data_IF_444273182682
#
_entry.id   IF_444273182682
#
_cell.length_a   1.000
_cell.length_b   1.000
_cell.length_c   1.000
_cell.angle_alpha   90.00
_cell.angle_beta   90.00
_cell.angle_gamma   90.00
#
_symmetry.space_group_name_H-M   'P 1'
#
loop_
_entity.id
_entity.type
_entity.pdbx_description
1 polymer ?
#
# COMPACT_ATOMS: atom_id res chain seq x y z
N UNK A 1 -12.51 22.63 -7.30
CA UNK A 1 -12.31 21.31 -6.61
C UNK A 1 -13.18 20.27 -7.20
N UNK A 2 -12.37 19.06 -7.61
CA UNK A 2 -12.98 18.04 -8.47
C UNK A 2 -13.20 17.02 -6.70
N UNK A 3 -14.36 17.11 -6.77
CA UNK A 3 -14.88 16.23 -5.54
C UNK A 3 -14.33 14.57 -5.98
N UNK A 4 -13.59 14.04 -4.99
CA UNK A 4 -12.62 12.67 -5.23
C UNK A 4 -14.37 11.87 -5.11
N UNK A 5 -13.77 10.38 -5.83
CA UNK A 5 -14.69 9.82 -6.18
C UNK A 5 -13.63 8.43 -6.24
N UNK A 6 -14.36 7.53 -5.29
CA UNK A 6 -13.24 6.16 -5.36
C UNK A 6 -13.54 5.30 -6.79
N UNK A 7 -14.39 5.84 -7.94
CA UNK A 7 -13.45 5.51 -9.44
C UNK A 7 -12.24 5.25 -9.82
N UNK A 8 -11.72 6.55 -9.15
CA UNK A 8 -10.54 7.34 -9.68
C UNK A 8 -9.52 6.56 -9.01
N UNK A 9 -9.82 6.08 -7.92
CA UNK A 9 -8.35 4.91 -7.66
C UNK A 9 -8.15 4.14 -8.24
N UNK A 10 -9.56 3.17 -8.73
CA UNK A 10 -9.23 2.04 -9.91
C UNK A 10 -8.89 2.59 -11.18
N UNK A 11 -9.21 3.75 -11.73
CA UNK A 11 -8.64 4.45 -13.21
C UNK A 11 -7.10 4.72 -12.70
N UNK A 12 -6.91 5.29 -11.68
CA UNK A 12 -5.16 5.46 -11.63
C UNK A 12 -4.66 4.37 -11.52
N UNK A 13 -4.90 2.89 -11.02
CA UNK A 13 -3.98 1.94 -10.67
C UNK A 13 -4.37 0.83 -12.12
N UNK A 14 -5.08 1.38 -13.32
CA UNK A 14 -5.28 0.58 -14.26
C UNK A 14 -4.04 1.77 -15.56
N UNK A 15 -4.01 2.94 -15.17
CA UNK A 15 -2.86 3.23 -15.81
C UNK A 15 -1.77 3.19 -15.11
N UNK A 16 -1.27 2.94 -14.42
CA UNK A 16 -0.15 2.39 -13.59
C UNK A 16 0.17 1.20 -13.57
N UNK A 17 -0.83 0.35 -13.37
CA UNK A 17 -0.49 -1.00 -12.90
C UNK A 17 0.83 -2.17 -13.77
N UNK A 18 1.19 -2.11 -14.99
CA UNK A 18 2.51 -2.13 -15.54
C UNK A 18 3.51 -1.72 -15.45
N UNK A 19 3.87 -0.67 -14.29
CA UNK A 19 4.88 0.42 -14.17
C UNK A 19 4.93 0.18 -13.08
N UNK A 20 4.10 -0.07 -12.03
CA UNK A 20 4.21 -0.34 -10.48
C UNK A 20 4.85 -1.52 -10.17
N UNK A 21 5.46 -1.65 -8.80
CA UNK A 21 5.37 -2.78 -8.23
C UNK A 21 4.42 -2.90 -7.52
N UNK A 22 3.62 -4.44 -7.42
CA UNK A 22 2.98 -4.58 -6.16
C UNK A 22 4.08 -4.62 -5.17
N UNK A 23 4.05 -3.65 -4.08
CA UNK A 23 4.94 -4.07 -2.79
C UNK A 23 4.45 -4.89 -1.67
N UNK A 24 5.63 -5.68 -0.91
CA UNK A 24 5.08 -6.37 -0.05
C UNK A 24 4.29 -5.90 1.04
N UNK A 25 3.59 -6.94 1.45
CA UNK A 25 2.85 -7.08 3.09
C UNK A 25 4.03 -7.67 3.87
N UNK A 26 4.31 -7.00 4.82
CA UNK A 26 5.36 -7.79 6.38
C UNK A 26 4.60 -7.44 7.74
N UNK A 27 4.90 -8.39 8.46
CA UNK A 27 4.48 -8.28 9.46
C UNK A 27 5.25 -8.21 10.57
N UNK A 28 5.45 -7.98 11.62
CA UNK A 28 7.07 -8.07 12.62
C UNK A 28 6.30 -8.30 14.11
N UNK A 29 6.79 -10.15 14.39
CA UNK A 29 6.28 -9.94 15.65
C UNK A 29 6.17 -9.66 17.09
N UNK A 30 7.67 -9.12 16.83
CA UNK A 30 8.35 -8.26 18.14
C UNK A 30 7.37 -6.86 17.87
N UNK A 31 7.06 -6.06 17.04
CA UNK A 31 6.17 -5.18 17.12
C UNK A 31 4.74 -5.32 17.33
N UNK A 32 4.34 -6.64 16.89
CA UNK A 32 2.80 -7.16 17.18
C UNK A 32 2.45 -7.32 18.70
N UNK A 33 3.61 -8.11 19.41
CA UNK A 33 4.09 -7.88 20.76
C UNK A 33 3.78 -6.65 21.51
N UNK A 34 4.65 -6.01 21.04
CA UNK A 34 4.37 -4.48 21.92
C UNK A 34 3.07 -3.93 21.63
N UNK A 35 2.55 -3.89 20.06
CA UNK A 35 1.16 -3.28 20.21
C UNK A 35 0.14 -4.01 20.88
N UNK A 36 0.19 -5.39 20.72
CA UNK A 36 -0.68 -6.20 21.15
C UNK A 36 -1.91 -6.28 19.94
N UNK A 37 -1.30 -5.66 18.84
CA UNK A 37 -2.22 -5.98 17.67
C UNK A 37 -1.29 -6.74 16.02
N UNK A 38 -2.12 -6.84 15.06
CA UNK A 38 -1.50 -7.41 14.02
C UNK A 38 -1.52 -6.24 12.76
N UNK A 39 0.02 -5.93 13.20
CA UNK A 39 0.81 -4.70 12.61
C UNK A 39 1.27 -5.62 10.81
N UNK A 40 0.74 -4.94 10.20
CA UNK A 40 1.34 -4.99 8.38
C UNK A 40 1.29 -3.64 8.09
N UNK A 41 3.21 -3.71 7.49
CA UNK A 41 3.88 -2.84 6.47
C UNK A 41 3.91 -3.17 5.41
N UNK A 42 3.01 -1.86 4.33
CA UNK A 42 2.99 -1.65 3.46
C UNK A 42 4.69 -0.68 3.37
N UNK A 43 5.40 -2.26 2.43
CA UNK A 43 6.55 -1.55 1.88
C UNK A 43 7.02 -0.51 0.64
N UNK A 44 6.37 0.76 0.83
CA UNK A 44 6.40 1.61 -0.33
C UNK A 44 7.99 1.88 -0.75
N UNK A 45 8.62 2.00 0.17
CA UNK A 45 10.27 2.40 -0.17
C UNK A 45 10.63 1.60 -0.94
N UNK A 46 10.12 0.36 -1.19
CA UNK A 46 10.66 -0.73 -2.36
C UNK A 46 10.36 -0.51 -3.49
N UNK A 47 8.86 0.67 -3.88
CA UNK A 47 8.42 1.27 -5.30
C UNK A 47 9.81 1.44 -6.07
N UNK A 48 8.98 2.00 -7.49
CA UNK A 48 10.14 2.30 -8.02
C UNK A 48 9.70 3.67 -7.88
N UNK A 49 10.94 4.76 -8.30
CA UNK A 49 10.61 6.27 -8.08
C UNK A 49 10.69 7.10 -9.46
#
# INVERSE_FOLDING_TARGET
MTLFNHTNIDQAYELINTCIIKTPLVSNDYINQITGGNILFKLENLQIT
#
